data_IF_934443992309
#
_entry.id   IF_934443992309
#
_cell.length_a   1.000
_cell.length_b   1.000
_cell.length_c   1.000
_cell.angle_alpha   90.00
_cell.angle_beta   90.00
_cell.angle_gamma   90.00
#
_symmetry.space_group_name_H-M   'P 1'
#
loop_
_entity.id
_entity.type
_entity.pdbx_description
1 polymer ?
#
# COMPACT_ATOMS: atom_id res chain seq x y z
N UNK A 1 11.38 -59.18 20.27
CA UNK A 1 11.67 -58.23 20.65
C UNK A 1 11.64 -57.79 18.91
N UNK A 2 10.27 -56.69 19.67
CA UNK A 2 9.83 -56.36 17.96
C UNK A 2 10.05 -54.38 18.57
N UNK A 3 10.86 -53.69 17.66
CA UNK A 3 11.07 -52.60 18.27
C UNK A 3 9.34 -51.66 17.48
N UNK A 4 9.09 -51.31 18.46
CA UNK A 4 8.26 -49.90 17.67
C UNK A 4 8.51 -48.81 17.64
N UNK A 5 8.49 -48.47 16.06
CA UNK A 5 9.10 -46.99 15.58
C UNK A 5 8.24 -46.34 15.18
N UNK A 6 7.83 -45.18 16.42
CA UNK A 6 6.87 -44.23 16.34
C UNK A 6 7.20 -43.47 15.58
N UNK A 7 7.02 -43.14 14.56
CA UNK A 7 6.87 -41.77 13.63
C UNK A 7 5.66 -40.98 14.04
N UNK A 8 6.94 -40.00 14.71
CA UNK A 8 5.93 -38.34 14.94
C UNK A 8 5.54 -37.48 13.77
N UNK A 9 4.47 -37.78 13.19
CA UNK A 9 4.06 -37.07 12.10
C UNK A 9 3.94 -36.06 13.02
N UNK A 10 4.34 -34.83 13.00
CA UNK A 10 4.72 -33.19 13.34
C UNK A 10 3.41 -32.79 12.42
N UNK A 11 2.50 -32.52 13.05
CA UNK A 11 0.64 -32.03 12.02
C UNK A 11 1.75 -30.16 12.00
N UNK A 12 2.26 -29.99 11.10
CA UNK A 12 1.95 -28.38 10.99
C UNK A 12 0.39 -28.29 10.48
N UNK A 13 0.00 -27.55 11.18
CA UNK A 13 -1.66 -27.08 10.61
C UNK A 13 -1.24 -26.23 9.65
N UNK A 14 -1.48 -26.26 8.14
CA UNK A 14 -1.78 -25.68 7.53
C UNK A 14 -2.64 -24.66 7.51
N UNK A 15 -2.54 -23.88 8.09
CA UNK A 15 -3.59 -22.40 7.51
C UNK A 15 -3.87 -22.75 6.09
N UNK A 16 -4.83 -23.17 6.14
CA UNK A 16 -5.63 -23.25 4.38
C UNK A 16 -5.35 -22.09 3.94
N UNK A 17 -4.44 -21.72 3.22
CA UNK A 17 -4.33 -21.06 2.07
C UNK A 17 -5.96 -20.43 1.40
N UNK A 18 -6.51 -19.06 1.90
CA UNK A 18 -8.35 -19.58 1.21
C UNK A 18 -7.68 -19.59 -0.85
N UNK A 19 -8.59 -20.41 -0.85
CA UNK A 19 -8.80 -21.05 -1.97
C UNK A 19 -8.47 -19.96 -3.32
N UNK A 20 -7.21 -20.00 -4.01
CA UNK A 20 -6.91 -19.20 -4.81
C UNK A 20 -7.47 -19.27 -6.15
N UNK A 21 -8.74 -20.31 -6.51
CA UNK A 21 -9.46 -20.63 -7.55
C UNK A 21 -10.19 -19.02 -7.47
N UNK A 22 -10.42 -18.37 -6.94
CA UNK A 22 -11.29 -16.73 -6.70
C UNK A 22 -10.73 -16.41 -7.61
N UNK A 23 -8.88 -16.21 -7.57
CA UNK A 23 -8.16 -15.03 -8.11
C UNK A 23 -7.86 -15.14 -9.77
N UNK A 24 -7.84 -14.18 -10.46
CA UNK A 24 -7.60 -14.35 -11.81
C UNK A 24 -6.21 -15.14 -11.75
N UNK A 25 -6.25 -15.53 -13.51
CA UNK A 25 -5.64 -16.99 -13.82
C UNK A 25 -3.98 -16.84 -13.53
N UNK A 26 -3.97 -15.41 -13.28
CA UNK A 26 -2.55 -14.95 -13.62
C UNK A 26 -2.08 -14.41 -12.43
N UNK A 27 -2.66 -14.22 -11.54
CA UNK A 27 -2.22 -14.03 -10.33
C UNK A 27 -1.72 -15.01 -9.48
N UNK A 28 -0.48 -14.91 -9.06
CA UNK A 28 0.45 -16.13 -8.14
C UNK A 28 0.67 -15.48 -6.85
N UNK A 29 0.06 -14.36 -6.66
CA UNK A 29 0.16 -14.26 -4.87
C UNK A 29 -0.56 -12.56 -4.58
N UNK A 30 -2.11 -12.99 -3.62
CA UNK A 30 -2.87 -11.67 -3.64
C UNK A 30 -2.97 -11.51 -1.76
N UNK A 31 -2.73 -10.78 -1.52
CA UNK A 31 -2.60 -9.81 0.04
C UNK A 31 -4.21 -8.99 -0.19
N UNK A 32 -4.91 -9.36 0.94
CA UNK A 32 -5.72 -8.17 1.62
C UNK A 32 -4.60 -7.17 2.08
N UNK A 33 -5.52 -5.58 1.74
CA UNK A 33 -4.74 -4.32 1.91
C UNK A 33 -5.89 -4.06 3.38
N UNK A 34 -5.13 -3.67 4.10
CA UNK A 34 -5.28 -2.86 5.13
C UNK A 34 -4.79 -1.61 5.37
N UNK A 35 -5.13 -0.44 6.49
CA UNK A 35 -4.29 0.26 6.63
C UNK A 35 -2.97 0.15 7.16
N UNK A 36 -2.11 0.78 7.54
CA UNK A 36 -1.34 0.77 8.63
C UNK A 36 -1.42 1.77 9.34
N UNK A 37 -1.46 0.99 10.98
CA UNK A 37 -1.77 1.31 12.14
C UNK A 37 -0.11 1.73 12.67
N UNK A 38 -0.11 3.22 13.29
CA UNK A 38 1.22 2.98 13.94
C UNK A 38 1.14 1.94 15.37
N UNK A 39 2.88 1.99 15.21
CA UNK A 39 2.97 1.16 16.92
C UNK A 39 3.85 1.96 17.29
N UNK A 40 4.72 1.15 18.94
CA UNK A 40 5.48 1.43 19.56
C UNK A 40 7.10 2.06 18.76
N UNK A 41 7.28 1.65 17.63
CA UNK A 41 8.06 1.65 16.33
C UNK A 41 8.59 2.71 15.84
N UNK A 42 7.02 3.38 15.42
CA UNK A 42 7.22 4.66 14.98
C UNK A 42 7.77 5.64 15.42
N UNK A 43 8.47 6.96 14.95
CA UNK A 43 9.15 7.48 15.14
C UNK A 43 8.37 8.64 15.67
N UNK A 44 7.33 8.96 15.69
CA UNK A 44 6.47 9.60 16.16
C UNK A 44 5.60 8.81 17.35
N UNK A 45 5.29 9.36 18.61
CA UNK A 45 4.32 8.67 19.78
C UNK A 45 2.85 8.52 19.15
N UNK A 46 2.50 9.47 17.94
CA UNK A 46 0.90 10.02 17.33
C UNK A 46 0.44 8.31 17.25
N UNK A 47 -0.59 7.83 18.01
CA UNK A 47 -1.33 6.85 17.43
C UNK A 47 -2.11 7.85 16.19
N UNK A 48 -2.38 6.69 15.17
CA UNK A 48 -2.91 6.95 14.43
C UNK A 48 -2.52 6.40 12.81
N UNK A 49 -3.78 5.79 12.63
CA UNK A 49 -3.48 4.62 11.45
C UNK A 49 -4.28 5.44 9.74
N UNK A 50 -4.09 5.51 8.66
CA UNK A 50 -4.55 5.69 7.33
C UNK A 50 -3.84 4.71 6.02
N UNK A 51 -4.73 4.62 5.17
CA UNK A 51 -4.35 4.04 4.01
C UNK A 51 -3.14 5.10 3.24
N UNK A 52 -4.21 6.29 3.02
CA UNK A 52 -3.48 6.69 2.25
C UNK A 52 -3.88 8.59 2.86
N UNK A 53 -2.86 9.10 2.78
CA UNK A 53 -2.76 10.74 3.78
C UNK A 53 -2.76 11.75 2.11
N UNK A 54 -3.47 12.55 1.94
CA UNK A 54 -3.36 13.53 0.95
C UNK A 54 -4.03 15.05 1.86
N UNK A 55 -2.57 15.94 1.89
CA UNK A 55 -2.96 17.30 2.56
C UNK A 55 -3.78 18.15 1.53
N UNK A 56 -4.80 18.79 1.57
CA UNK A 56 -5.31 19.75 1.06
C UNK A 56 -6.09 19.56 -0.05
N UNK A 57 -6.60 18.01 -0.11
CA UNK A 57 -7.24 17.27 -1.36
C UNK A 57 -8.38 18.24 -1.97
N UNK A 58 -9.17 18.69 -0.70
CA UNK A 58 -10.62 19.55 -1.40
C UNK A 58 -10.41 20.61 -1.70
N UNK A 59 -9.84 21.15 -1.39
CA UNK A 59 -9.41 23.04 -1.33
C UNK A 59 -8.35 23.38 -1.49
N UNK A 60 -7.07 22.88 -1.35
CA UNK A 60 -6.14 23.13 -1.82
C UNK A 60 -5.38 23.70 -0.45
N UNK A 61 -6.09 23.47 1.05
CA UNK A 61 -5.63 23.57 1.92
C UNK A 61 -4.68 23.02 2.56
N UNK A 62 -3.16 22.77 2.86
CA UNK A 62 -2.55 21.79 3.32
C UNK A 62 -2.58 21.72 4.78
N UNK A 63 -3.14 22.58 5.08
CA UNK A 63 -3.61 22.32 6.86
C UNK A 63 -4.63 21.22 7.04
N UNK A 64 -5.20 20.89 6.49
CA UNK A 64 -6.21 20.26 6.28
C UNK A 64 -6.06 19.24 5.24
N UNK A 65 -6.26 17.73 6.12
CA UNK A 65 -5.78 16.59 5.42
C UNK A 65 -6.43 15.95 5.10
N UNK A 66 -6.73 14.81 3.90
CA UNK A 66 -8.15 13.84 3.76
C UNK A 66 -7.17 12.59 4.01
N UNK A 67 -7.70 11.31 4.76
CA UNK A 67 -7.20 9.80 5.46
C UNK A 67 -7.95 9.27 4.71
N UNK A 68 -7.88 8.23 3.77
CA UNK A 68 -8.04 7.52 3.29
C UNK A 68 -8.45 5.89 3.60
N UNK A 69 -9.33 5.20 4.18
CA UNK A 69 -9.08 3.71 4.36
C UNK A 69 -9.75 2.81 3.01
N UNK A 70 -8.85 1.99 2.85
CA UNK A 70 -9.17 0.99 1.75
C UNK A 70 -9.70 -0.09 2.69
N UNK A 71 -11.35 -0.17 1.71
CA UNK A 71 -12.70 -1.19 2.45
C UNK A 71 -11.96 -2.41 2.38
N UNK A 72 -12.93 -3.03 2.87
CA UNK A 72 -12.91 -4.66 2.46
C UNK A 72 -13.06 -4.73 0.60
N UNK A 73 -12.32 -5.66 1.11
CA UNK A 73 -12.02 -6.29 -0.66
C UNK A 73 -11.31 -5.59 -1.48
N UNK A 74 -10.04 -4.81 -1.23
CA UNK A 74 -8.96 -3.85 -1.44
C UNK A 74 -7.33 -5.15 -1.26
N UNK A 75 -7.09 -5.26 -2.64
CA UNK A 75 -5.99 -6.28 -2.87
C UNK A 75 -4.90 -5.54 -3.23
N UNK A 76 -3.67 -6.41 -3.10
CA UNK A 76 -2.40 -6.03 -4.03
C UNK A 76 -2.36 -7.84 -4.62
N UNK A 77 -1.93 -7.70 -5.91
CA UNK A 77 -2.48 -8.84 -7.10
C UNK A 77 -0.47 -9.20 -7.61
N UNK A 78 -0.13 -9.98 -7.14
CA UNK A 78 1.35 -10.10 -8.07
C UNK A 78 1.04 -11.24 -8.90
N UNK A 79 1.38 -10.82 -10.01
CA UNK A 79 1.39 -11.46 -11.07
C UNK A 79 2.52 -12.65 -11.25
N UNK A 80 2.57 -13.83 -12.37
CA UNK A 80 3.82 -14.50 -12.62
C UNK A 80 4.87 -13.95 -13.33
N UNK A 81 4.79 -12.50 -14.27
CA UNK A 81 5.76 -11.67 -14.35
C UNK A 81 6.75 -11.19 -13.58
N UNK A 82 6.04 -11.26 -12.24
CA UNK A 82 6.14 -10.23 -11.69
C UNK A 82 5.86 -8.76 -11.45
N UNK A 83 4.67 -8.29 -12.11
CA UNK A 83 3.97 -7.20 -12.31
C UNK A 83 3.04 -7.28 -10.88
N UNK A 84 2.32 -6.06 -10.61
CA UNK A 84 1.43 -6.38 -9.45
C UNK A 84 -0.08 -4.72 -9.66
N UNK A 85 -0.39 -4.91 -9.19
CA UNK A 85 -1.77 -4.51 -8.79
C UNK A 85 -2.40 -4.30 -7.54
N UNK A 86 -2.18 -2.94 -7.18
CA UNK A 86 -3.15 -2.41 -5.87
C UNK A 86 -4.05 -1.74 -6.50
N UNK A 87 -5.15 -2.64 -5.78
CA UNK A 87 -6.76 -1.69 -6.58
C UNK A 87 -7.60 -2.47 -5.37
N UNK A 88 -8.75 -1.32 -5.04
CA UNK A 88 -9.68 -1.79 -4.26
C UNK A 88 -10.84 -0.05 -4.10
N UNK A 89 -11.52 0.16 -2.89
CA UNK A 89 -12.09 0.66 -2.86
C UNK A 89 -11.37 2.19 -1.58
N UNK A 90 -11.13 2.65 -1.38
CA UNK A 90 -10.63 3.73 -0.42
C UNK A 90 -11.82 4.97 -0.13
N UNK A 91 -12.45 4.95 1.32
CA UNK A 91 -13.04 5.79 1.86
C UNK A 91 -12.27 6.95 2.99
N UNK A 92 -12.86 7.71 2.90
CA UNK A 92 -12.67 9.11 3.73
C UNK A 92 -13.27 8.88 5.17
N UNK A 93 -12.24 9.03 5.91
CA UNK A 93 -12.62 8.34 6.90
C UNK A 93 -12.24 9.61 8.52
N UNK A 94 -13.36 9.34 9.37
CA UNK A 94 -13.37 10.33 10.39
C UNK A 94 -11.77 10.74 10.91
N UNK A 95 -10.77 10.40 11.06
CA UNK A 95 -9.93 10.73 11.55
C UNK A 95 -8.97 12.13 10.26
N UNK A 96 -9.65 12.12 9.22
CA UNK A 96 -9.20 13.33 7.69
C UNK A 96 -9.54 14.71 9.16
N UNK A 97 -8.90 15.96 7.96
CA UNK A 97 -9.25 17.24 8.81
C UNK A 97 -10.96 16.95 9.16
N UNK A 98 -11.38 18.11 10.68
CA UNK A 98 -13.21 17.88 10.95
C UNK A 98 -13.64 18.68 9.71
N UNK A 99 -13.02 20.10 9.13
CA UNK A 99 -14.08 20.28 7.94
C UNK A 99 -14.50 19.30 6.85
N UNK A 100 -13.06 18.72 6.63
CA UNK A 100 -13.41 17.58 5.13
C UNK A 100 -14.42 16.54 5.44
N UNK A 101 -14.19 16.17 6.94
CA UNK A 101 -15.14 14.86 7.25
C UNK A 101 -16.23 15.39 7.12
N UNK A 102 -16.89 16.58 7.80
CA UNK A 102 -18.17 17.16 8.08
C UNK A 102 -18.61 17.79 6.90
N UNK A 103 -17.82 17.48 5.64
CA UNK A 103 -18.61 18.43 4.47
C UNK A 103 -18.29 16.74 3.25
N UNK A 104 -17.17 16.13 3.51
CA UNK A 104 -17.22 15.04 2.28
C UNK A 104 -17.02 14.17 2.77
N UNK A 105 -17.47 13.18 4.48
CA UNK A 105 -17.44 12.28 5.03
C UNK A 105 -18.02 11.06 4.54
N UNK A 106 -17.92 9.85 3.73
CA UNK A 106 -18.22 8.96 2.92
C UNK A 106 -17.95 9.03 1.69
N UNK A 107 -17.01 9.80 1.01
CA UNK A 107 -16.45 9.87 0.01
C UNK A 107 -15.79 8.78 0.00
N UNK A 108 -15.95 8.02 -1.60
CA UNK A 108 -15.49 6.93 -1.42
C UNK A 108 -14.59 7.05 -3.15
N UNK A 109 -13.36 6.26 -3.08
CA UNK A 109 -12.54 6.26 -4.45
C UNK A 109 -12.32 5.33 -5.00
N UNK A 110 -12.38 4.04 -6.16
CA UNK A 110 -11.82 3.23 -7.00
C UNK A 110 -10.17 3.53 -7.41
N UNK A 111 -9.41 2.81 -6.13
CA UNK A 111 -7.89 3.02 -6.58
C UNK A 111 -7.59 1.74 -7.69
N UNK A 112 -6.44 1.96 -8.43
CA UNK A 112 -6.17 1.04 -9.02
C UNK A 112 -4.53 1.95 -9.21
N UNK A 113 -3.47 0.94 -8.86
CA UNK A 113 -2.06 1.00 -9.41
C UNK A 113 -1.31 -0.04 -9.97
N UNK A 114 -1.39 0.24 -10.74
CA UNK A 114 -0.06 -0.72 -12.24
C UNK A 114 1.51 -0.51 -11.65
N UNK A 115 1.89 -1.42 -11.04
CA UNK A 115 3.09 -1.69 -10.68
C UNK A 115 3.96 -2.68 -11.81
N UNK A 116 5.55 -2.02 -12.02
CA UNK A 116 6.60 -2.58 -12.62
C UNK A 116 7.22 -3.39 -11.62
N UNK A 117 7.93 -4.59 -11.40
CA UNK A 117 8.86 -4.98 -10.56
C UNK A 117 10.07 -4.51 -10.75
N UNK A 118 10.79 -3.67 -10.25
CA UNK A 118 12.51 -3.14 -10.19
C UNK A 118 13.56 -4.27 -9.98
N UNK A 119 14.08 -4.64 -11.03
CA UNK A 119 15.38 -5.47 -11.33
C UNK A 119 16.95 -4.92 -11.49
N UNK A 120 17.55 -5.46 -11.39
CA UNK A 120 19.27 -5.41 -11.92
C UNK A 120 19.17 -3.52 -11.27
N UNK A 121 19.66 -2.68 -12.12
CA UNK A 121 20.63 -1.57 -12.23
C UNK A 121 19.07 -0.30 -12.11
N UNK A 122 17.93 -0.34 -12.17
CA UNK A 122 16.97 0.03 -11.91
C UNK A 122 16.71 -0.07 -10.31
N UNK A 123 16.82 -1.17 -9.79
CA UNK A 123 16.88 -1.36 -8.47
C UNK A 123 17.82 -0.78 -7.57
N UNK A 124 18.77 -0.48 -8.37
CA UNK A 124 20.45 -0.26 -7.57
C UNK A 124 20.63 0.90 -7.16
N UNK A 125 19.54 1.64 -8.05
CA UNK A 125 18.93 3.23 -7.92
C UNK A 125 18.11 3.52 -6.61
N UNK A 126 17.38 2.29 -6.46
CA UNK A 126 16.19 2.66 -5.44
C UNK A 126 16.96 2.83 -3.83
N UNK A 127 16.35 3.88 -2.75
CA UNK A 127 16.93 4.03 -1.87
C UNK A 127 15.16 4.01 -0.95
N UNK A 128 15.19 2.49 0.09
CA UNK A 128 14.12 2.55 1.11
C UNK A 128 13.71 3.67 1.78
N UNK A 129 12.48 3.92 1.51
CA UNK A 129 11.89 4.92 2.60
C UNK A 129 11.73 4.32 3.92
N UNK A 130 12.25 5.19 4.79
CA UNK A 130 12.73 4.07 6.28
C UNK A 130 12.03 5.25 7.37
N UNK A 131 10.84 4.96 7.66
CA UNK A 131 9.89 6.01 8.93
C UNK A 131 9.47 5.38 10.09
N UNK A 132 9.91 4.29 10.08
CA UNK A 132 10.33 3.75 11.81
C UNK A 132 11.36 3.99 12.52
N UNK A 133 11.24 3.88 13.64
CA UNK A 133 12.46 4.52 14.57
C UNK A 133 13.51 4.20 14.27
N UNK A 134 14.92 4.65 14.51
CA UNK A 134 16.25 4.13 14.24
C UNK A 134 16.45 2.75 14.91
N UNK A 135 17.45 1.92 14.11
CA UNK A 135 17.22 0.48 13.78
C UNK A 135 16.79 -0.38 13.34
N UNK A 136 15.38 -0.09 13.42
CA UNK A 136 14.22 -0.73 13.10
C UNK A 136 14.27 -1.48 11.47
N UNK A 137 14.18 -0.65 10.72
CA UNK A 137 14.72 -0.61 9.32
C UNK A 137 16.21 -1.06 8.74
N UNK A 138 16.64 -1.61 9.36
CA UNK A 138 18.27 -1.70 8.79
C UNK A 138 18.08 -2.11 7.58
N UNK A 139 20.20 -1.90 6.82
CA UNK A 139 19.74 -1.75 5.59
C UNK A 139 19.62 -3.91 5.25
N UNK A 140 19.90 -4.97 6.04
CA UNK A 140 19.48 -5.92 6.02
C UNK A 140 18.01 -6.73 5.88
N UNK A 141 17.19 -5.66 6.64
CA UNK A 141 15.85 -5.94 6.68
C UNK A 141 15.50 -4.95 5.15
N UNK A 142 15.82 -3.94 4.64
CA UNK A 142 15.28 -3.40 3.15
C UNK A 142 15.97 -4.05 2.42
N UNK A 143 16.82 -4.77 2.27
CA UNK A 143 17.80 -5.63 1.15
C UNK A 143 16.64 -6.74 0.86
N UNK A 144 15.68 -7.29 1.91
CA UNK A 144 14.93 -8.44 1.91
C UNK A 144 13.42 -7.67 1.44
N UNK A 145 13.27 -6.57 1.02
CA UNK A 145 11.92 -5.93 0.30
C UNK A 145 11.96 -5.98 -0.98
N UNK A 146 10.96 -6.34 -1.88
CA UNK A 146 10.87 -5.98 -3.33
C UNK A 146 10.52 -4.39 -3.55
N UNK A 147 11.04 -3.97 -4.48
CA UNK A 147 10.43 -2.82 -4.88
C UNK A 147 9.90 -3.00 -6.13
N UNK A 148 8.64 -1.72 -6.22
CA UNK A 148 8.12 -1.34 -7.70
C UNK A 148 7.97 -0.31 -8.39
N UNK A 149 7.63 0.18 -9.63
CA UNK A 149 7.49 1.68 -10.09
C UNK A 149 6.27 1.48 -10.28
N UNK A 150 5.55 2.79 -10.19
CA UNK A 150 4.70 3.27 -11.36
C UNK A 150 4.71 4.48 -12.17
N UNK A 151 3.89 5.17 -13.68
CA UNK A 151 4.36 5.96 -14.38
C UNK A 151 3.45 7.21 -14.05
N UNK A 152 2.03 6.89 -13.85
CA UNK A 152 0.60 7.44 -13.42
C UNK A 152 -0.45 6.66 -13.41
N UNK A 153 -1.07 6.42 -12.50
CA UNK A 153 -2.71 6.05 -11.94
C UNK A 153 -3.61 7.30 -12.18
N UNK A 154 -4.87 7.53 -12.05
CA UNK A 154 -6.14 7.66 -12.57
C UNK A 154 -7.19 6.88 -11.52
N UNK A 155 -7.24 8.13 -10.47
CA UNK A 155 -8.58 7.52 -9.24
C UNK A 155 -9.55 7.89 -9.40
N UNK A 156 -10.75 7.50 -9.50
CA UNK A 156 -12.17 7.48 -9.58
C UNK A 156 -13.02 7.99 -8.46
N UNK A 157 -13.62 8.83 -8.36
CA UNK A 157 -14.49 9.12 -7.48
C UNK A 157 -15.86 8.40 -7.69
N UNK A 158 -16.51 6.95 -6.44
CA UNK A 158 -17.31 6.23 -6.76
C UNK A 158 -18.91 7.38 -6.87
N UNK A 159 -19.46 6.81 -7.57
CA UNK A 159 -20.95 7.77 -7.72
C UNK A 159 -20.66 8.98 -7.92
N UNK A 160 -19.26 9.53 -8.31
CA UNK A 160 -19.13 11.03 -8.47
C UNK A 160 -18.48 11.28 -9.65
N UNK A 161 -18.29 12.89 -10.17
CA UNK A 161 -17.25 13.07 -11.16
C UNK A 161 -15.60 13.65 -11.47
N UNK A 162 -15.83 13.41 -9.64
CA UNK A 162 -14.02 13.61 -9.53
C UNK A 162 -12.83 12.66 -9.88
N UNK A 163 -11.70 12.89 -10.16
CA UNK A 163 -10.50 12.18 -10.61
C UNK A 163 -9.19 12.63 -10.19
N UNK A 164 -8.73 11.54 -9.67
CA UNK A 164 -7.09 12.02 -9.01
C UNK A 164 -6.07 11.50 -10.20
N UNK A 165 -5.02 12.28 -10.41
CA UNK A 165 -4.22 11.97 -10.86
C UNK A 165 -3.12 12.06 -10.07
N UNK A 166 -2.31 10.46 -9.76
CA UNK A 166 -1.15 10.13 -8.99
C UNK A 166 -0.11 9.67 -9.69
N UNK A 167 1.65 10.17 -9.38
CA UNK A 167 2.34 10.22 -9.84
C UNK A 167 3.67 10.03 -8.91
N UNK A 168 4.98 9.14 -9.86
CA UNK A 168 5.79 9.15 -8.52
C UNK A 168 6.51 9.72 -7.59
N UNK A 169 6.78 9.83 -6.50
CA UNK A 169 7.42 10.61 -5.71
C UNK A 169 8.67 10.30 -5.09
N UNK A 170 9.74 11.03 -4.97
CA UNK A 170 10.01 11.68 -6.00
C UNK A 170 10.48 11.81 -7.31
N UNK A 171 10.12 12.69 -8.56
CA UNK A 171 10.13 12.07 -9.88
C UNK A 171 12.22 11.53 -10.30
N UNK A 172 13.04 11.62 -9.64
CA UNK A 172 14.08 10.81 -9.99
C UNK A 172 14.27 9.79 -9.17
N UNK A 173 12.77 9.70 -8.95
CA UNK A 173 13.09 7.68 -8.63
C UNK A 173 13.35 6.97 -7.00
N UNK A 174 13.99 7.82 -6.47
CA UNK A 174 14.65 7.57 -5.16
C UNK A 174 13.78 6.48 -4.39
N UNK A 175 12.46 6.99 -4.03
CA UNK A 175 11.61 6.39 -3.11
C UNK A 175 10.17 5.71 -4.25
N UNK A 176 10.22 4.21 -4.17
CA UNK A 176 9.45 3.69 -4.68
C UNK A 176 8.99 2.75 -3.91
N UNK A 177 7.56 2.43 -4.62
CA UNK A 177 6.81 1.54 -4.10
C UNK A 177 7.28 0.15 -3.46
N UNK A 178 7.23 0.24 -2.34
CA UNK A 178 8.02 -1.12 -0.94
C UNK A 178 7.46 -1.98 -0.39
N UNK A 179 7.27 -3.24 -1.06
CA UNK A 179 6.76 -4.01 -0.13
C UNK A 179 7.68 -4.78 0.28
N UNK A 180 6.93 -5.49 1.45
CA UNK A 180 8.33 -6.38 2.61
C UNK A 180 8.27 -6.06 4.38
N UNK A 181 8.94 -7.21 4.96
CA UNK A 181 8.64 -6.63 6.40
C UNK A 181 9.06 -5.29 6.80
N UNK A 182 8.01 -4.82 7.53
CA UNK A 182 8.18 -3.17 8.40
C UNK A 182 8.30 -1.90 6.87
N UNK A 183 7.95 -2.49 5.91
CA UNK A 183 7.94 -1.49 4.83
C UNK A 183 6.83 -0.77 4.87
N UNK A 184 5.76 -0.82 5.32
CA UNK A 184 4.97 0.37 5.37
C UNK A 184 5.26 1.42 6.38
N UNK A 185 6.11 1.27 7.05
CA UNK A 185 6.90 2.55 7.84
C UNK A 185 5.76 3.10 8.96
N UNK A 186 5.05 2.52 9.40
CA UNK A 186 4.22 2.98 10.67
C UNK A 186 4.06 1.55 11.78
N UNK A 187 4.38 0.29 11.49
CA UNK A 187 4.38 -0.79 11.93
C UNK A 187 5.60 -2.05 11.98
N UNK A 188 5.33 -2.94 12.90
CA UNK A 188 6.42 -4.18 12.72
C UNK A 188 5.78 -5.12 11.67
N UNK A 189 4.54 -5.05 10.93
CA UNK A 189 4.12 -6.21 10.04
C UNK A 189 4.36 -5.78 8.44
N UNK A 190 4.69 -6.71 7.56
CA UNK A 190 4.65 -6.61 6.53
C UNK A 190 3.49 -6.39 5.73
N UNK A 191 4.55 -5.45 5.18
CA UNK A 191 3.25 -4.70 4.07
C UNK A 191 3.95 -3.46 3.35
N UNK A 192 3.25 -2.51 2.66
CA UNK A 192 3.70 -1.67 1.56
C UNK A 192 3.61 -0.15 2.04
N UNK A 193 4.51 0.60 1.29
CA UNK A 193 4.48 2.44 1.36
C UNK A 193 4.86 2.86 -0.14
N UNK A 194 4.46 3.99 -0.29
CA UNK A 194 5.59 5.19 -1.25
C UNK A 194 4.73 6.27 -1.01
N UNK A 195 5.62 7.23 -1.37
CA UNK A 195 5.29 8.62 -1.50
C UNK A 195 4.63 8.82 -3.31
N UNK A 196 3.85 9.85 -3.43
CA UNK A 196 3.43 10.50 -4.67
C UNK A 196 2.94 11.40 -4.80
N UNK A 197 2.98 11.91 -6.15
CA UNK A 197 2.67 13.49 -6.00
C UNK A 197 1.48 13.34 -6.75
N UNK A 198 -0.13 14.16 -6.53
CA UNK A 198 -1.12 14.27 -6.79
C UNK A 198 -1.61 15.55 -7.47
N UNK A 199 -2.84 14.86 -8.76
CA UNK A 199 -3.45 16.62 -8.92
C UNK A 199 -5.27 15.95 -8.86
N UNK A 200 -5.82 16.60 -8.20
CA UNK A 200 -7.32 16.15 -7.84
C UNK A 200 -7.92 17.28 -8.66
N UNK A 201 -8.57 17.03 -9.72
CA UNK A 201 -9.99 17.49 -10.22
C UNK A 201 -11.52 17.24 -9.46
N UNK A 202 -12.40 18.23 -9.42
CA UNK A 202 -13.44 17.89 -8.43
C UNK A 202 -14.63 17.73 -9.39
N UNK A 203 -14.43 17.50 -10.53
CA UNK A 203 -15.11 18.32 -11.91
C UNK A 203 -15.86 19.30 -12.42
N UNK A 204 -15.01 20.10 -11.42
CA UNK A 204 -15.33 21.93 -11.80
C UNK A 204 -14.14 22.48 -12.39
N UNK A 205 -13.28 21.90 -11.19
CA UNK A 205 -11.69 23.21 -11.23
C UNK A 205 -10.76 21.81 -10.67
N UNK A 206 -9.34 22.07 -10.67
CA UNK A 206 -8.61 21.81 -10.50
C UNK A 206 -8.50 22.06 -9.04
N UNK A 207 -9.06 21.50 -8.04
CA UNK A 207 -8.42 21.67 -6.39
C UNK A 207 -7.43 21.98 -5.46
N UNK A 208 -6.72 21.00 -6.14
CA UNK A 208 -5.05 20.30 -5.46
C UNK A 208 -4.13 20.00 -6.76
N UNK A 209 -3.26 20.98 -7.29
CA UNK A 209 -2.17 20.57 -7.84
C UNK A 209 -0.31 20.61 -7.53
N UNK A 210 -0.01 19.49 -7.39
CA UNK A 210 1.44 19.59 -7.32
C UNK A 210 2.44 20.10 -8.41
N UNK A 211 1.87 20.82 -9.61
CA UNK A 211 2.56 21.25 -10.38
C UNK A 211 2.88 23.20 -9.90
N UNK A 212 1.92 23.78 -9.01
CA UNK A 212 1.91 24.73 -8.40
C UNK A 212 2.54 25.12 -7.12
N UNK A 213 2.87 23.82 -6.77
CA UNK A 213 3.44 23.56 -4.85
C UNK A 213 3.68 22.37 -4.91
N UNK A 214 4.21 22.06 -3.66
CA UNK A 214 5.01 20.57 -3.13
C UNK A 214 4.32 19.80 -2.72
N UNK A 215 3.09 19.35 -3.33
CA UNK A 215 2.20 18.47 -2.66
C UNK A 215 2.40 17.12 -2.69
N UNK A 216 2.47 16.13 -1.47
CA UNK A 216 2.81 14.69 -1.46
C UNK A 216 1.70 14.46 -0.87
N UNK A 217 1.50 12.61 -1.12
CA UNK A 217 0.90 11.92 -0.29
C UNK A 217 1.65 10.76 -0.09
N UNK A 218 1.04 9.82 0.76
CA UNK A 218 1.52 8.43 0.95
C UNK A 218 0.64 7.58 1.11
N UNK A 219 1.58 6.43 0.75
CA UNK A 219 0.35 5.64 0.80
C UNK A 219 1.08 4.40 1.97
N UNK A 220 0.35 4.05 2.85
CA UNK A 220 1.02 2.86 4.33
C UNK A 220 -0.12 1.65 4.35
N UNK A 221 0.09 0.83 4.31
CA UNK A 221 -1.19 -0.44 4.22
C UNK A 221 -0.14 -1.67 4.74
N UNK A 222 -0.84 -2.32 5.39
CA UNK A 222 -0.57 -3.90 6.08
C UNK A 222 -0.77 -4.87 4.78
N UNK A 223 -0.23 -5.67 4.76
CA UNK A 223 -0.26 -7.04 3.81
C UNK A 223 -0.57 -8.40 4.10
N UNK A 224 -1.40 -9.10 4.09
CA UNK A 224 -1.90 -10.32 4.58
C UNK A 224 -1.97 -11.50 3.47
N UNK A 225 -1.26 -12.58 3.59
CA UNK A 225 -1.58 -13.33 2.26
C UNK A 225 -2.62 -14.16 2.37
N UNK A 226 -3.22 -14.01 1.27
CA UNK A 226 -4.34 -14.88 0.92
C UNK A 226 -4.67 -15.84 0.28
N UNK A 227 -3.33 -15.51 -0.97
CA UNK A 227 -3.42 -16.61 -2.06
C UNK A 227 -1.95 -16.86 -2.39
N UNK A 228 -1.20 -18.13 -2.61
CA UNK A 228 -0.29 -17.91 -2.98
C UNK A 228 0.11 -19.68 -3.60
N UNK A 229 0.34 -19.69 -5.16
CA UNK A 229 0.32 -20.47 -5.66
C UNK A 229 1.65 -21.11 -6.05
N UNK A 230 2.51 -19.93 -5.63
CA UNK A 230 4.10 -20.73 -5.59
C UNK A 230 4.72 -21.98 -4.93
N UNK A 231 3.76 -22.57 -4.67
CA UNK A 231 3.81 -23.91 -3.79
C UNK A 231 2.98 -24.92 -3.80
N UNK A 232 2.01 -24.75 -5.31
CA UNK A 232 1.49 -26.20 -5.81
C UNK A 232 2.45 -27.07 -6.34
N UNK A 233 3.65 -26.88 -6.89
CA UNK A 233 4.57 -27.49 -7.80
C UNK A 233 5.76 -28.07 -6.78
N UNK A 234 5.32 -28.89 -6.11
CA UNK A 234 5.92 -30.08 -5.39
C UNK A 234 5.39 -31.30 -5.42
#
# INVERSE_FOLDING_TARGET
MLGCVVVLLLSLQSRAFADCDATPTDVVKRYTVTSAISDTAYQSAASGGHSIWMPGFYDGDQSKIARFYFQADSFLDVKEDGTATLHGIAKLGKESSAAYFSVYGGDEWEIELSLTRLTGAALAAVQAKKELQHNVQTDFVTSRWEYYTFSKATWTQVGGVGSVVVTPYPPNGQYRFQVGEMANGKNLLFGASTWFDFVHDDGKKIVADTRKTSWHGDINVNLEVICNKLFALL
#
